data_IF_352052895109
#
_entry.id   IF_352052895109
#
_cell.length_a   1.000
_cell.length_b   1.000
_cell.length_c   1.000
_cell.angle_alpha   90.00
_cell.angle_beta   90.00
_cell.angle_gamma   90.00
#
_symmetry.space_group_name_H-M   'P 1'
#
loop_
_entity.id
_entity.type
_entity.pdbx_description
1 polymer ?
#
# COMPACT_ATOMS: atom_id res chain seq x y z
N UNK A 1 -4.51 85.79 7.59
CA UNK A 1 -5.27 84.90 8.63
C UNK A 1 -5.91 83.41 7.96
N UNK A 2 -6.55 83.39 6.34
CA UNK A 2 -7.33 82.49 5.85
C UNK A 2 -6.53 80.74 5.83
N UNK A 3 -5.08 80.69 5.76
CA UNK A 3 -4.13 79.50 5.72
C UNK A 3 -4.74 78.56 6.64
N UNK A 4 -5.26 79.03 7.92
CA UNK A 4 -4.91 77.99 9.24
C UNK A 4 -6.24 77.20 9.31
N UNK A 5 -7.42 77.85 9.09
CA UNK A 5 -8.93 77.27 8.80
C UNK A 5 -8.85 76.51 7.66
N UNK A 6 -8.20 76.44 6.24
CA UNK A 6 -7.84 75.76 5.35
C UNK A 6 -7.00 74.22 5.85
N UNK A 7 -5.92 74.36 6.38
CA UNK A 7 -5.50 73.55 7.27
C UNK A 7 -6.33 72.56 8.01
N UNK A 8 -6.85 73.27 8.76
CA UNK A 8 -7.59 72.39 9.21
C UNK A 8 -8.67 71.73 8.74
N UNK A 9 -9.35 72.20 8.16
CA UNK A 9 -10.58 71.09 6.99
C UNK A 9 -9.64 70.48 6.54
N UNK A 10 -8.51 70.44 5.48
CA UNK A 10 -7.72 69.15 4.69
C UNK A 10 -7.29 67.78 5.82
N UNK A 11 -7.10 68.60 7.20
CA UNK A 11 -6.41 67.18 8.29
C UNK A 11 -7.87 66.92 8.56
N UNK A 12 -8.80 67.29 8.62
CA UNK A 12 -10.16 66.56 9.11
C UNK A 12 -11.02 65.61 7.85
N UNK A 13 -10.77 66.05 6.65
CA UNK A 13 -11.13 65.69 5.98
C UNK A 13 -10.31 64.07 5.57
N UNK A 14 -9.22 64.32 5.49
CA UNK A 14 -8.06 63.48 5.45
C UNK A 14 -8.37 61.87 6.93
N UNK A 15 -8.71 62.56 7.63
CA UNK A 15 -8.73 62.02 8.51
C UNK A 15 -10.30 61.28 8.47
N UNK A 16 -11.09 61.37 8.27
CA UNK A 16 -12.94 61.19 7.63
C UNK A 16 -12.30 59.76 6.64
N UNK A 17 -12.10 60.04 5.51
CA UNK A 17 -11.33 59.34 4.83
C UNK A 17 -11.00 57.78 4.82
N UNK A 18 -9.90 58.08 6.21
CA UNK A 18 -9.06 56.81 6.57
C UNK A 18 -10.13 56.30 7.31
N UNK A 19 -11.12 56.69 8.03
CA UNK A 19 -12.18 56.15 8.93
C UNK A 19 -12.95 55.29 8.47
N UNK A 20 -13.63 55.37 7.02
CA UNK A 20 -14.36 54.68 6.22
C UNK A 20 -14.30 53.92 5.70
N UNK A 21 -12.91 53.10 5.42
CA UNK A 21 -12.13 52.25 4.11
C UNK A 21 -11.83 51.59 5.61
N UNK A 22 -11.64 51.29 6.71
CA UNK A 22 -10.77 50.21 7.59
C UNK A 22 -11.75 49.54 8.29
N UNK A 23 -13.33 49.65 8.45
CA UNK A 23 -13.14 48.84 9.60
C UNK A 23 -13.79 47.30 8.98
N UNK A 24 -14.52 47.45 7.80
CA UNK A 24 -14.91 46.26 7.51
C UNK A 24 -13.72 45.87 6.41
N UNK A 25 -13.08 46.25 5.58
CA UNK A 25 -11.59 45.97 4.66
C UNK A 25 -10.73 45.37 5.88
N UNK A 26 -10.75 45.62 7.26
CA UNK A 26 -9.44 45.05 8.07
C UNK A 26 -10.35 43.62 9.00
N UNK A 27 -11.66 43.92 8.76
CA UNK A 27 -12.58 42.58 9.12
C UNK A 27 -11.48 41.10 8.15
N UNK A 28 -12.44 41.86 6.98
CA UNK A 28 -12.30 40.73 6.07
C UNK A 28 -10.86 40.24 5.62
N UNK A 29 -10.11 40.88 5.66
CA UNK A 29 -8.06 40.84 5.81
C UNK A 29 -7.74 40.04 6.76
N UNK A 30 -8.13 40.03 8.34
CA UNK A 30 -7.82 39.53 9.24
C UNK A 30 -8.71 38.15 8.90
N UNK A 31 -9.73 38.13 8.52
CA UNK A 31 -10.71 36.58 8.63
C UNK A 31 -10.12 35.81 7.48
N UNK A 32 -9.45 36.56 6.34
CA UNK A 32 -8.47 36.10 5.32
C UNK A 32 -7.42 35.73 5.89
N UNK A 33 -6.85 36.01 6.54
CA UNK A 33 -5.27 35.72 7.11
C UNK A 33 -5.46 34.78 7.93
N UNK A 34 -6.56 34.42 8.60
CA UNK A 34 -6.27 33.77 10.03
C UNK A 34 -7.13 32.46 9.22
N UNK A 35 -7.74 32.36 8.01
CA UNK A 35 -8.03 31.53 7.46
C UNK A 35 -6.92 29.98 6.84
N UNK A 36 -6.30 31.21 6.08
CA UNK A 36 -5.04 30.93 5.25
C UNK A 36 -4.32 30.11 6.41
N UNK A 37 -3.48 30.90 7.49
CA UNK A 37 -3.21 30.68 8.02
C UNK A 37 -3.73 28.99 8.79
N UNK A 38 -4.59 29.04 9.27
CA UNK A 38 -5.84 27.74 9.68
C UNK A 38 -5.08 26.75 8.40
N UNK A 39 -5.24 27.52 7.02
CA UNK A 39 -5.13 26.42 5.65
C UNK A 39 -3.84 25.63 5.96
N UNK A 40 -2.70 26.55 6.21
CA UNK A 40 -1.29 26.25 5.89
C UNK A 40 -0.99 25.86 7.23
N UNK A 41 -1.77 26.10 8.37
CA UNK A 41 -1.91 24.70 9.51
C UNK A 41 -2.40 23.53 9.28
N UNK A 42 -2.97 23.49 8.83
CA UNK A 42 -3.76 22.07 8.12
C UNK A 42 -3.17 21.15 7.36
N UNK A 43 -2.17 21.73 5.95
CA UNK A 43 -1.34 21.38 5.16
C UNK A 43 -0.04 20.42 6.01
N UNK A 44 0.78 21.33 6.79
CA UNK A 44 1.79 21.08 7.68
C UNK A 44 0.95 19.64 8.37
N UNK A 45 0.02 19.65 9.23
CA UNK A 45 -0.31 18.89 9.34
C UNK A 45 -0.37 17.60 8.96
N UNK A 46 -1.26 17.66 7.88
CA UNK A 46 -1.22 16.78 6.70
C UNK A 46 -0.10 16.10 6.36
N UNK A 47 0.42 16.85 6.15
CA UNK A 47 2.27 16.18 5.55
C UNK A 47 2.89 15.89 6.90
N UNK A 48 2.95 16.49 8.43
CA UNK A 48 3.17 15.52 9.17
C UNK A 48 2.51 14.21 9.47
N UNK A 49 1.50 13.78 9.33
CA UNK A 49 0.64 12.61 9.08
C UNK A 49 0.88 11.79 8.56
N UNK A 50 0.94 12.21 6.66
CA UNK A 50 1.81 11.05 6.28
C UNK A 50 3.24 10.71 5.90
N UNK A 51 3.78 11.93 6.83
CA UNK A 51 5.42 11.36 6.97
C UNK A 51 5.80 10.42 7.84
N UNK A 52 4.79 10.35 9.11
CA UNK A 52 4.58 8.98 10.34
C UNK A 52 4.14 8.27 9.81
N UNK A 53 3.14 8.06 8.81
CA UNK A 53 2.89 6.61 8.08
C UNK A 53 4.31 6.29 7.04
N UNK A 54 4.93 6.73 6.50
CA UNK A 54 6.06 6.46 5.54
C UNK A 54 6.62 5.75 6.17
N UNK A 55 7.48 6.55 7.51
CA UNK A 55 8.07 5.43 8.35
C UNK A 55 7.56 4.83 9.10
N UNK A 56 6.41 4.14 9.39
CA UNK A 56 6.07 3.01 9.88
C UNK A 56 6.07 1.74 8.87
N UNK A 57 5.67 2.48 7.61
CA UNK A 57 5.50 1.57 6.25
C UNK A 57 7.13 0.97 5.87
N UNK A 58 7.56 2.22 6.25
CA UNK A 58 9.27 1.92 5.70
C UNK A 58 9.74 0.69 7.10
N UNK A 59 9.16 0.96 8.26
CA UNK A 59 9.64 0.07 9.20
C UNK A 59 9.08 -1.13 9.49
N UNK A 60 8.10 -1.44 8.80
CA UNK A 60 7.04 -2.50 8.71
C UNK A 60 8.11 -3.65 7.20
N UNK A 61 8.21 -2.88 6.18
CA UNK A 61 8.61 -3.01 4.97
C UNK A 61 9.95 -3.79 5.62
N UNK A 62 11.10 -3.20 6.15
CA UNK A 62 12.11 -3.75 6.81
C UNK A 62 12.06 -4.65 8.11
N UNK A 63 11.18 -4.80 8.21
CA UNK A 63 10.78 -6.39 9.50
C UNK A 63 10.19 -7.50 8.55
N UNK A 64 9.74 -7.00 7.42
CA UNK A 64 9.30 -8.26 6.28
C UNK A 64 10.30 -8.09 5.90
N UNK A 65 11.29 -7.77 5.09
CA UNK A 65 12.52 -7.96 4.22
C UNK A 65 13.17 -8.82 5.12
N UNK A 66 13.28 -8.53 6.89
CA UNK A 66 14.05 -9.57 7.96
C UNK A 66 13.88 -10.39 7.83
N UNK A 67 12.11 -11.14 7.69
CA UNK A 67 11.65 -12.09 7.49
C UNK A 67 11.26 -12.70 5.95
N UNK A 68 11.80 -12.82 4.83
CA UNK A 68 12.09 -12.93 4.12
C UNK A 68 12.94 -13.92 3.84
N UNK A 69 12.32 -15.22 3.83
CA UNK A 69 13.54 -16.63 3.70
C UNK A 69 14.53 -16.51 2.24
N UNK A 70 15.23 -17.19 2.39
CA UNK A 70 16.35 -17.48 1.10
C UNK A 70 16.08 -19.46 0.73
N UNK A 71 16.44 -19.39 -0.19
CA UNK A 71 15.92 -20.50 -1.21
C UNK A 71 17.35 -21.48 -1.06
N UNK A 72 17.56 -22.43 -0.93
CA UNK A 72 18.15 -23.57 -0.50
C UNK A 72 18.46 -24.20 -1.91
N UNK A 73 19.72 -23.73 -2.47
CA UNK A 73 20.29 -24.34 -3.99
C UNK A 73 20.30 -26.04 -3.80
N UNK A 74 20.42 -26.59 -2.95
CA UNK A 74 19.93 -28.20 -2.96
C UNK A 74 18.90 -28.50 -3.14
N UNK A 75 17.56 -28.17 -2.36
CA UNK A 75 16.13 -28.90 -2.58
C UNK A 75 15.67 -27.78 -2.44
N UNK A 76 15.57 -26.64 -2.96
CA UNK A 76 14.58 -25.48 -3.24
C UNK A 76 13.88 -25.13 -2.22
N UNK A 77 14.25 -25.12 -0.91
CA UNK A 77 13.12 -25.05 0.30
C UNK A 77 13.64 -23.92 0.50
N UNK A 78 12.38 -22.80 1.51
CA UNK A 78 12.31 -21.69 1.82
C UNK A 78 12.68 -21.81 3.36
N UNK A 79 13.63 -21.19 3.52
CA UNK A 79 14.89 -21.14 4.98
C UNK A 79 14.64 -19.74 5.25
N UNK A 80 15.03 -19.59 6.47
CA UNK A 80 14.95 -18.31 6.88
C UNK A 80 16.33 -17.72 6.42
N UNK A 81 16.66 -16.29 6.23
CA UNK A 81 17.82 -15.42 5.31
C UNK A 81 18.75 -15.72 6.27
N UNK A 82 18.80 -15.88 8.05
CA UNK A 82 19.27 -15.89 8.69
C UNK A 82 19.84 -17.47 9.44
N UNK A 83 19.84 -18.48 8.25
CA UNK A 83 20.11 -19.76 9.26
C UNK A 83 21.66 -20.47 8.57
N UNK A 84 22.08 -20.75 8.87
CA UNK A 84 23.74 -21.45 8.14
C UNK A 84 23.65 -22.57 7.49
N UNK A 85 22.88 -23.07 8.20
CA UNK A 85 22.52 -24.61 7.59
C UNK A 85 20.13 -24.56 7.03
N UNK A 86 20.66 -25.62 6.25
CA UNK A 86 19.13 -25.94 5.61
C UNK A 86 18.73 -27.13 6.39
N UNK A 87 17.40 -26.13 7.09
CA UNK A 87 16.71 -27.80 7.90
C UNK A 87 16.45 -28.88 7.57
N UNK A 88 16.21 -28.61 6.01
CA UNK A 88 15.29 -29.57 5.24
C UNK A 88 16.29 -30.82 4.77
N UNK A 89 17.65 -30.28 4.01
CA UNK A 89 18.48 -31.57 3.61
C UNK A 89 19.72 -30.97 3.67
N UNK A 90 20.23 -30.11 5.11
CA UNK A 90 21.98 -30.05 5.85
C UNK A 90 22.54 -29.19 4.92
N UNK A 91 22.51 -28.94 3.85
CA UNK A 91 23.31 -27.69 3.52
C UNK A 91 23.85 -26.47 4.17
N UNK A 92 24.82 -26.33 4.21
CA UNK A 92 25.47 -25.11 4.85
C UNK A 92 25.84 -23.87 3.91
N UNK A 93 25.34 -22.83 4.39
CA UNK A 93 25.54 -21.68 3.42
C UNK A 93 27.11 -20.84 3.93
N UNK A 94 27.55 -20.50 2.46
CA UNK A 94 29.27 -20.15 3.15
C UNK A 94 28.70 -18.43 3.62
N UNK A 95 30.17 -17.52 3.95
CA UNK A 95 29.39 -16.39 4.75
C UNK A 95 29.43 -15.57 3.22
N UNK A 96 29.69 -15.38 2.15
CA UNK A 96 29.13 -15.21 0.80
C UNK A 96 27.36 -15.47 0.57
N UNK A 97 27.72 -15.87 0.49
CA UNK A 97 25.97 -16.46 0.21
C UNK A 97 24.84 -15.93 1.26
N UNK A 98 25.68 -15.64 2.39
CA UNK A 98 24.71 -14.91 3.27
C UNK A 98 24.69 -13.52 3.17
N UNK A 99 26.27 -13.02 3.18
CA UNK A 99 25.70 -11.62 2.41
C UNK A 99 25.32 -11.12 1.78
N UNK A 100 25.24 -11.99 0.32
CA UNK A 100 24.74 -11.91 -0.65
C UNK A 100 23.36 -11.90 -0.38
N UNK A 101 22.58 -12.86 0.02
CA UNK A 101 20.99 -12.73 0.88
C UNK A 101 20.50 -11.46 1.28
N UNK A 102 21.65 -10.93 1.96
CA UNK A 102 20.93 -9.56 2.76
C UNK A 102 21.11 -7.97 1.72
N UNK A 103 21.77 -8.35 0.76
CA UNK A 103 22.24 -7.16 -0.35
C UNK A 103 21.47 -7.49 -1.65
N UNK A 104 20.76 -8.88 -2.16
CA UNK A 104 20.67 -8.83 -3.73
C UNK A 104 18.86 -8.74 -3.28
N UNK A 105 17.98 -7.48 -3.08
CA UNK A 105 16.56 -7.57 -3.21
C UNK A 105 16.27 -8.03 -4.67
N UNK A 106 16.65 -8.19 -5.15
CA UNK A 106 16.54 -8.07 -6.63
C UNK A 106 15.42 -9.40 -7.09
N UNK A 107 14.47 -8.86 -6.71
CA UNK A 107 13.40 -8.91 -7.54
C UNK A 107 12.38 -10.01 -8.29
N UNK A 108 12.73 -11.27 -8.00
CA UNK A 108 11.43 -12.19 -7.95
C UNK A 108 9.99 -12.26 -7.80
N UNK A 109 9.49 -11.54 -7.47
CA UNK A 109 8.04 -11.74 -7.05
C UNK A 109 6.77 -12.75 -7.73
N UNK A 110 7.05 -13.88 -6.85
CA UNK A 110 5.76 -14.68 -7.26
C UNK A 110 4.84 -14.68 -6.15
N UNK A 111 4.37 -13.32 -6.74
CA UNK A 111 3.13 -12.18 -5.89
C UNK A 111 1.84 -13.26 -6.15
N UNK A 112 1.85 -14.15 -5.55
CA UNK A 112 0.83 -14.80 -4.66
C UNK A 112 0.04 -14.05 -3.51
N UNK A 113 -0.73 -12.54 -3.87
CA UNK A 113 -1.77 -12.22 -3.27
C UNK A 113 -2.37 -12.74 -2.75
N UNK A 114 -1.91 -13.40 -1.00
CA UNK A 114 -2.82 -13.67 -0.57
C UNK A 114 -3.84 -12.51 0.01
N UNK A 115 -4.80 -11.77 -0.85
CA UNK A 115 -6.20 -10.97 -0.68
C UNK A 115 -7.09 -12.79 -0.63
N UNK A 116 -6.74 -13.43 0.39
CA UNK A 116 -7.66 -14.23 1.00
C UNK A 116 -8.98 -14.30 1.20
N UNK A 117 -9.71 -13.70 0.30
CA UNK A 117 -11.02 -13.93 0.57
C UNK A 117 -11.34 -14.90 1.09
N UNK A 118 -11.84 -15.49 2.20
CA UNK A 118 -12.02 -17.05 3.02
C UNK A 118 -12.31 -17.81 2.06
N UNK A 119 -11.76 -18.64 0.90
CA UNK A 119 -12.16 -19.60 0.21
C UNK A 119 -11.92 -20.84 1.38
N UNK A 120 -12.90 -21.03 1.90
CA UNK A 120 -13.42 -22.20 2.99
C UNK A 120 -13.22 -23.35 1.60
N UNK A 121 -12.25 -24.23 1.87
CA UNK A 121 -12.62 -25.59 1.30
C UNK A 121 -13.20 -26.20 1.01
N UNK A 122 -14.02 -27.30 0.13
CA UNK A 122 -14.83 -28.24 -0.04
C UNK A 122 -14.40 -29.53 1.41
N UNK A 123 -15.15 -29.80 1.70
CA UNK A 123 -15.47 -31.04 2.98
C UNK A 123 -15.25 -32.40 2.12
N UNK A 124 -14.40 -33.17 2.36
CA UNK A 124 -14.17 -34.48 1.62
C UNK A 124 -15.22 -35.35 2.15
N UNK A 125 -16.03 -36.27 1.70
CA UNK A 125 -17.22 -36.74 2.02
C UNK A 125 -16.68 -37.94 2.87
N UNK A 126 -15.89 -38.77 2.37
CA UNK A 126 -14.90 -39.73 2.96
C UNK A 126 -14.39 -39.47 4.11
N UNK A 127 -13.70 -38.74 4.11
CA UNK A 127 -12.74 -38.36 5.49
C UNK A 127 -12.84 -37.09 6.44
N UNK A 128 -14.07 -36.21 5.34
CA UNK A 128 -14.16 -34.86 6.51
C UNK A 128 -13.37 -33.34 6.32
N UNK A 129 -12.25 -33.86 5.91
CA UNK A 129 -10.72 -32.64 6.10
C UNK A 129 -11.56 -31.85 4.95
N UNK A 130 -11.07 -30.74 5.23
CA UNK A 130 -11.22 -29.44 4.56
C UNK A 130 -10.48 -29.21 3.25
N UNK A 131 -10.39 -29.74 2.26
CA UNK A 131 -9.41 -29.19 1.42
C UNK A 131 -9.72 -28.38 0.06
N UNK A 132 -8.64 -27.97 -0.76
CA UNK A 132 -8.79 -26.56 -1.97
C UNK A 132 -9.83 -27.23 -2.99
N UNK A 133 -10.97 -26.26 -3.03
CA UNK A 133 -12.05 -26.60 -3.69
C UNK A 133 -11.84 -27.22 -4.99
N UNK A 134 -10.63 -26.58 -5.93
CA UNK A 134 -10.12 -27.03 -7.24
C UNK A 134 -9.76 -28.47 -7.13
N UNK A 135 -9.47 -29.17 -6.50
CA UNK A 135 -8.87 -30.42 -6.49
C UNK A 135 -9.87 -31.56 -6.54
N UNK A 136 -9.25 -32.67 -7.46
CA UNK A 136 -9.95 -33.60 -7.90
C UNK A 136 -9.99 -34.70 -7.18
N UNK A 137 -8.92 -34.90 -5.94
CA UNK A 137 -8.82 -35.72 -5.46
C UNK A 137 -8.48 -35.63 -4.17
N UNK A 138 -8.71 -35.91 -2.96
CA UNK A 138 -8.59 -35.45 -1.71
C UNK A 138 -6.75 -36.38 -1.70
N UNK A 139 -6.20 -35.11 -0.28
CA UNK A 139 -4.78 -34.84 0.02
C UNK A 139 -4.80 -36.46 1.14
N UNK A 140 -5.56 -36.32 2.10
CA UNK A 140 -5.89 -37.29 3.42
C UNK A 140 -6.56 -38.55 3.15
N UNK A 141 -7.24 -38.73 1.82
CA UNK A 141 -7.79 -40.55 1.61
C UNK A 141 -7.89 -40.58 0.48
N UNK A 142 -7.59 -39.63 -0.79
CA UNK A 142 -7.28 -40.51 -2.25
C UNK A 142 -8.71 -40.36 -2.34
N UNK A 143 -9.74 -39.76 -2.04
CA UNK A 143 -11.20 -39.81 -3.03
C UNK A 143 -10.89 -38.75 -3.80
N UNK A 144 -11.96 -39.39 -5.06
CA UNK A 144 -11.68 -38.77 -6.13
C UNK A 144 -13.26 -38.11 -6.35
N UNK A 145 -12.86 -36.67 -6.86
CA UNK A 145 -14.49 -36.07 -6.84
C UNK A 145 -14.77 -36.00 -8.19
N UNK A 146 -15.21 -37.12 -8.80
CA UNK A 146 -15.25 -37.08 -10.14
C UNK A 146 -16.57 -36.09 -11.01
N UNK A 147 -16.17 -34.93 -11.61
CA UNK A 147 -16.34 -33.82 -12.71
C UNK A 147 -16.94 -34.65 -13.38
N UNK A 148 -18.93 -34.07 -13.67
CA UNK A 148 -19.18 -34.63 -14.91
C UNK A 148 -18.73 -33.61 -15.84
N UNK A 149 -18.44 -34.14 -16.78
CA UNK A 149 -18.15 -32.97 -17.82
C UNK A 149 -19.10 -32.37 -18.66
N UNK A 150 -18.67 -30.80 -18.36
CA UNK A 150 -19.15 -29.82 -18.94
C UNK A 150 -19.39 -30.29 -20.56
N UNK A 151 -20.52 -30.16 -20.98
CA UNK A 151 -21.40 -30.45 -22.11
C UNK A 151 -20.65 -28.70 -22.81
N UNK A 152 -20.00 -28.86 -23.95
CA UNK A 152 -20.56 -28.61 -25.16
C UNK A 152 -19.40 -27.23 -25.92
N UNK A 153 -18.42 -27.47 -26.14
CA UNK A 153 -17.65 -26.32 -27.58
C UNK A 153 -17.04 -26.78 -28.41
N UNK A 154 -18.05 -26.73 -29.25
CA UNK A 154 -17.95 -27.23 -30.69
C UNK A 154 -16.48 -26.18 -31.30
N UNK A 155 -15.74 -27.12 -32.76
CA UNK A 155 -16.06 -26.40 -33.84
C UNK A 155 -16.74 -26.68 -34.95
N UNK A 156 -18.04 -26.36 -35.81
CA UNK A 156 -17.55 -25.33 -37.28
C UNK A 156 -16.66 -25.59 -38.01
N UNK A 157 -17.75 -25.93 -38.89
CA UNK A 157 -17.31 -26.45 -40.46
C UNK A 157 -15.73 -25.96 -41.49
N UNK A 158 -15.13 -26.73 -41.93
CA UNK A 158 -15.25 -26.81 -43.03
C UNK A 158 -13.98 -27.64 -43.74
N UNK A 159 -14.31 -28.12 -44.96
CA UNK A 159 -13.35 -28.08 -46.12
C UNK A 159 -11.66 -28.67 -46.12
N UNK A 160 -11.37 -30.00 -47.03
CA UNK A 160 -10.13 -29.97 -48.34
C UNK A 160 -10.28 -31.38 -48.45
N UNK A 161 -9.52 -31.89 -49.31
CA UNK A 161 -9.31 -32.92 -50.38
C UNK A 161 -8.52 -34.16 -49.32
N UNK A 162 -8.66 -35.43 -50.35
CA UNK A 162 -8.35 -35.77 -51.60
C UNK A 162 -8.84 -37.12 -51.72
#
# INVERSE_FOLDING_TARGET
MKNRQDMLIQAKTAQEMVSGITRNQISYTLIVVLWAAGVLAYIVYLRRQLARRRKEEEAESAKRKRHRGKRCPQCKNIISARREVCQHCGYKFSEAEMKAATSSSEHHHHHSSSHHKKRRGKKCPQCQNVINYYRDVCQHCGYQFNSIPASNSGPANSSDSI
#
